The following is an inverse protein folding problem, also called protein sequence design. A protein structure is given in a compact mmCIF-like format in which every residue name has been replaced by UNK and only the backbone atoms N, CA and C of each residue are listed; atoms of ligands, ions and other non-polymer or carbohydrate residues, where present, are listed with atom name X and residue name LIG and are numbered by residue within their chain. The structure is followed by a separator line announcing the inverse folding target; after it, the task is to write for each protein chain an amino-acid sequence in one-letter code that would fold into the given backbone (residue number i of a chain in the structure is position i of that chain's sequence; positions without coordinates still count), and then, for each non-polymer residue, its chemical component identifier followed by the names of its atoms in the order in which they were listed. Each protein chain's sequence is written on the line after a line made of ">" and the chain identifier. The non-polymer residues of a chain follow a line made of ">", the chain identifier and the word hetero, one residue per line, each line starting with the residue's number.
data_IF_956639813529
#
_entry.id   IF_956639813529
#
_cell.length_a   1.000
_cell.length_b   1.000
_cell.length_c   1.000
_cell.angle_alpha   90.00
_cell.angle_beta   90.00
_cell.angle_gamma   90.00
#
_symmetry.space_group_name_H-M   'P 1'
#
loop_
_entity.id
_entity.type
_entity.pdbx_description
1 polymer ?
#
# COMPACT_ATOMS: atom_id res chain seq x y z
N UNK A 1 1.92 -15.32 7.55
CA UNK A 1 2.27 -14.24 7.04
C UNK A 1 3.46 -13.17 8.26
N UNK A 2 4.58 -12.76 7.77
CA UNK A 2 5.68 -12.07 8.66
C UNK A 2 5.88 -10.68 7.65
N UNK A 3 6.26 -9.64 8.42
CA UNK A 3 6.38 -8.56 8.19
C UNK A 3 7.51 -7.90 7.85
N UNK A 4 8.13 -7.52 6.81
CA UNK A 4 9.54 -6.73 6.78
C UNK A 4 10.25 -7.52 7.15
N UNK A 5 11.63 -6.47 7.72
CA UNK A 5 13.08 -7.45 7.80
C UNK A 5 13.41 -8.18 9.17
N UNK A 6 12.07 -8.20 10.51
CA UNK A 6 12.22 -8.57 11.51
C UNK A 6 12.02 -10.08 11.69
N UNK A 7 12.78 -10.84 11.30
CA UNK A 7 12.82 -12.33 11.69
C UNK A 7 12.67 -13.00 12.47
N UNK A 8 11.18 -12.57 13.43
CA UNK A 8 11.09 -13.75 14.72
C UNK A 8 11.09 -15.21 14.65
N UNK A 9 12.68 -15.26 14.78
CA UNK A 9 12.72 -17.21 14.92
C UNK A 9 13.40 -17.93 13.55
N UNK A 10 14.53 -16.41 12.61
CA UNK A 10 14.66 -17.24 11.97
C UNK A 10 15.94 -16.45 11.06
N UNK A 11 17.16 -16.99 10.68
CA UNK A 11 18.06 -16.60 11.02
C UNK A 11 18.97 -15.28 9.84
N UNK A 12 19.73 -14.27 9.79
CA UNK A 12 19.53 -13.16 9.87
C UNK A 12 19.88 -13.04 7.88
N UNK A 13 20.16 -14.02 7.45
CA UNK A 13 20.74 -14.18 5.84
C UNK A 13 19.60 -13.61 5.12
N UNK A 14 18.05 -13.85 5.55
CA UNK A 14 17.56 -13.50 4.24
C UNK A 14 17.08 -11.97 4.02
N UNK A 15 17.89 -10.97 5.01
CA UNK A 15 17.87 -9.22 4.58
C UNK A 15 16.88 -9.22 3.09
N UNK A 16 15.60 -8.69 3.54
CA UNK A 16 14.30 -8.02 2.07
C UNK A 16 15.14 -6.73 1.86
N UNK A 17 15.42 -6.54 0.30
CA UNK A 17 15.92 -5.14 0.12
C UNK A 17 14.71 -4.69 0.38
N UNK A 18 13.77 -4.42 1.00
CA UNK A 18 13.12 -3.46 1.39
C UNK A 18 13.29 -2.69 3.01
N UNK A 19 14.98 -2.08 2.75
CA UNK A 19 15.79 -1.87 3.63
C UNK A 19 16.07 -0.25 3.55
N UNK A 20 14.97 0.63 3.03
CA UNK A 20 15.04 2.14 2.92
C UNK A 20 13.52 2.36 2.08
N UNK A 21 13.33 3.72 2.42
CA UNK A 21 12.21 4.16 1.82
C UNK A 21 12.51 4.54 0.15
N UNK A 22 11.64 4.57 -0.79
CA UNK A 22 11.88 5.23 -1.79
C UNK A 22 12.23 4.08 -3.02
N UNK A 23 12.60 2.97 -2.68
CA UNK A 23 12.76 1.68 -3.05
C UNK A 23 12.05 1.27 -4.38
N UNK A 24 12.17 1.51 -5.58
CA UNK A 24 10.84 1.26 -6.32
C UNK A 24 10.34 0.07 -6.83
N UNK A 25 10.96 -1.61 -6.11
CA UNK A 25 10.81 -2.52 -6.10
C UNK A 25 9.69 -3.18 -4.95
N UNK A 26 9.79 -1.80 -3.78
CA UNK A 26 9.20 -2.08 -2.71
C UNK A 26 7.92 -0.90 -2.52
N UNK A 27 7.57 -0.29 -3.94
CA UNK A 27 6.67 0.85 -4.07
C UNK A 27 5.13 0.54 -4.70
N UNK A 28 3.93 0.37 -4.29
CA UNK A 28 2.76 0.17 -4.93
C UNK A 28 2.35 1.51 -5.49
N UNK A 29 1.83 1.70 -7.03
CA UNK A 29 1.40 3.02 -7.18
C UNK A 29 0.14 2.82 -7.43
N UNK A 30 -0.50 3.03 -7.24
CA UNK A 30 -2.16 2.83 -7.12
C UNK A 30 -3.13 3.75 -7.86
N UNK A 31 -3.64 4.29 -8.70
CA UNK A 31 -5.04 4.92 -9.65
C UNK A 31 -5.58 5.52 -8.32
N UNK A 32 -6.05 6.93 -7.78
CA UNK A 32 -6.63 6.96 -6.91
C UNK A 32 -8.23 6.63 -7.15
N UNK A 33 -8.40 6.59 -8.45
CA UNK A 33 -10.45 5.90 -8.54
C UNK A 33 -10.53 4.85 -8.55
N UNK A 34 -9.37 4.08 -8.12
CA UNK A 34 -9.96 2.51 -8.49
C UNK A 34 -9.78 1.90 -6.78
N UNK A 35 -9.23 3.25 -6.12
CA UNK A 35 -9.59 2.89 -4.30
C UNK A 35 -10.69 3.94 -3.80
N UNK A 36 -10.92 5.12 -4.40
CA UNK A 36 -12.17 5.95 -3.92
C UNK A 36 -12.81 5.95 -4.97
N UNK A 37 -13.97 4.51 -5.01
CA UNK A 37 -15.22 3.89 -5.78
C UNK A 37 -16.57 4.52 -4.98
N UNK A 38 -17.01 5.32 -5.43
CA UNK A 38 -18.83 5.57 -4.92
C UNK A 38 -19.68 5.23 -6.51
N UNK A 39 -19.88 4.12 -6.13
CA UNK A 39 -20.94 3.54 -7.33
C UNK A 39 -22.39 4.13 -7.02
N UNK A 40 -23.49 4.89 -8.07
CA UNK A 40 -24.50 4.97 -7.30
C UNK A 40 -25.69 3.99 -7.37
N UNK A 41 -25.07 2.87 -7.83
CA UNK A 41 -26.13 1.52 -7.85
C UNK A 41 -25.10 -0.02 -7.44
N UNK A 42 -25.37 -0.67 -6.82
CA UNK A 42 -24.73 -1.92 -6.87
C UNK A 42 -25.54 -2.86 -7.44
N UNK A 43 -25.13 -4.02 -8.55
CA UNK A 43 -24.05 -3.60 -9.36
C UNK A 43 -24.06 -1.96 -10.38
N UNK A 44 -22.87 -1.61 -9.87
CA UNK A 44 -22.75 -0.70 -11.05
C UNK A 44 -23.27 -0.79 -12.56
N UNK A 45 -23.46 0.14 -13.32
CA UNK A 45 -24.23 0.41 -14.68
C UNK A 45 -23.19 -0.52 -15.43
N UNK A 46 -23.45 -0.81 -16.77
CA UNK A 46 -22.25 -0.96 -17.57
C UNK A 46 -21.75 0.29 -18.09
N UNK A 47 -20.38 0.41 -17.99
CA UNK A 47 -19.56 1.17 -18.69
C UNK A 47 -18.95 2.56 -17.40
N UNK A 48 -19.93 2.36 -16.21
CA UNK A 48 -19.38 3.01 -15.35
C UNK A 48 -18.04 3.19 -14.97
N UNK A 49 -17.72 4.43 -14.93
CA UNK A 49 -16.08 4.92 -14.82
C UNK A 49 -15.91 5.57 -13.30
N UNK A 50 -15.14 4.74 -12.50
CA UNK A 50 -14.73 5.55 -11.45
C UNK A 50 -14.18 6.90 -11.35
N UNK A 51 -14.47 7.69 -11.01
CA UNK A 51 -14.74 9.34 -10.93
C UNK A 51 -13.72 9.41 -9.15
N UNK A 52 -12.48 9.84 -8.84
CA UNK A 52 -11.72 10.11 -7.62
C UNK A 52 -12.81 11.29 -6.97
N UNK A 53 -12.77 11.88 -5.65
CA UNK A 53 -13.98 12.09 -4.84
C UNK A 53 -13.49 13.87 -5.43
N UNK A 54 -14.13 14.87 -5.11
CA UNK A 54 -13.64 16.43 -6.04
C UNK A 54 -12.49 16.87 -5.00
N UNK A 55 -12.22 16.41 -3.94
CA UNK A 55 -11.55 17.24 -2.90
C UNK A 55 -10.03 16.28 -3.13
N UNK A 56 -9.78 15.34 -3.87
CA UNK A 56 -8.71 14.40 -3.88
C UNK A 56 -8.58 14.90 -5.52
N UNK A 57 -7.71 15.85 -5.65
CA UNK A 57 -6.39 16.45 -7.10
C UNK A 57 -5.36 15.11 -7.34
N UNK A 58 -5.22 14.12 -6.50
CA UNK A 58 -4.00 13.32 -6.60
C UNK A 58 -4.74 12.39 -7.73
N UNK A 59 -3.81 12.02 -8.63
CA UNK A 59 -3.98 11.34 -9.25
C UNK A 59 -4.10 9.47 -8.76
N UNK A 60 -2.69 9.48 -9.07
CA UNK A 60 -1.99 7.94 -7.87
C UNK A 60 -1.50 8.09 -6.98
N UNK A 61 -1.64 7.54 -5.86
CA UNK A 61 -0.90 7.28 -4.54
C UNK A 61 0.24 6.22 -4.30
N UNK A 62 1.03 6.38 -3.70
CA UNK A 62 2.23 5.34 -3.70
C UNK A 62 2.12 4.72 -2.51
N UNK A 63 1.86 3.71 -1.74
CA UNK A 63 2.23 2.85 -0.59
C UNK A 63 3.98 2.09 -0.69
N UNK A 64 4.60 2.41 0.22
CA UNK A 64 5.83 2.09 0.05
C UNK A 64 6.06 1.40 1.52
N UNK A 65 6.62 0.36 0.60
CA UNK A 65 6.49 -1.32 1.87
C UNK A 65 7.29 -1.06 3.02
N UNK A 66 8.64 0.25 2.92
CA UNK A 66 9.52 0.54 4.29
C UNK A 66 8.57 1.42 4.85
N UNK A 67 7.97 1.92 4.87
CA UNK A 67 6.87 2.55 5.57
C UNK A 67 5.73 1.91 6.09
N UNK A 68 5.13 1.10 5.53
CA UNK A 68 4.53 -0.06 5.97
C UNK A 68 5.10 -1.17 7.11
N UNK A 69 6.38 -1.38 6.91
CA UNK A 69 7.33 -2.00 7.73
C UNK A 69 7.53 -1.57 8.98
N UNK A 70 7.76 -0.09 8.79
CA UNK A 70 7.87 0.67 9.78
C UNK A 70 6.87 0.49 10.82
N UNK A 71 5.86 1.20 11.15
CA UNK A 71 4.52 1.15 11.22
C UNK A 71 4.46 -0.23 11.78
N UNK A 72 4.16 -1.44 11.22
CA UNK A 72 4.31 -2.82 11.67
C UNK A 72 5.12 -3.19 13.11
N UNK A 73 6.22 -2.63 12.81
CA UNK A 73 7.51 -3.32 14.08
C UNK A 73 6.86 -2.03 14.67
N UNK A 74 6.99 -0.82 14.93
CA UNK A 74 6.15 0.39 15.96
C UNK A 74 5.44 -0.64 16.74
N UNK A 75 4.37 -1.15 15.98
CA UNK A 75 3.03 -1.52 16.98
C UNK A 75 3.57 -2.98 17.84
N UNK A 76 4.24 -3.99 16.89
CA UNK A 76 5.20 -5.36 17.47
C UNK A 76 5.63 -4.77 18.66
N UNK A 77 6.49 -3.90 18.88
CA UNK A 77 7.39 -3.15 20.13
C UNK A 77 6.64 -2.66 21.27
N UNK A 78 5.08 -2.61 20.67
CA UNK A 78 4.81 -2.12 22.19
C UNK A 78 3.17 -3.33 23.03
#
# INVERSE_FOLDING_TARGET
>A
WDFGTHQLGREASNTSGCNAPNIPAFQINNPVNQVFWDPTTIPAAAGYVPAPPPAVALVNFTIDLYVVQQVVSDYQAN
#
